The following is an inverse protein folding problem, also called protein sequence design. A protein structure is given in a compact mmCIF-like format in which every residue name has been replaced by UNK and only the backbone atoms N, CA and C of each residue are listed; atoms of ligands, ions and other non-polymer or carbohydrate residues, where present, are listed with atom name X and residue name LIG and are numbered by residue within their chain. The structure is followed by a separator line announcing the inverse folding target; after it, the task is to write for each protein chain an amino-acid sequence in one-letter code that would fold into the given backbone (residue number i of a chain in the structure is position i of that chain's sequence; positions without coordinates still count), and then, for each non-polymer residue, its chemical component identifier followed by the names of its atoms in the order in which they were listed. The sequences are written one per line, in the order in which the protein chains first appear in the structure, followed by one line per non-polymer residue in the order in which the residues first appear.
data_IF_210275527512
#
_entry.id   IF_210275527512
#
_cell.length_a   1.000
_cell.length_b   1.000
_cell.length_c   1.000
_cell.angle_alpha   90.00
_cell.angle_beta   90.00
_cell.angle_gamma   90.00
#
_symmetry.space_group_name_H-M   'P 1'
#
loop_
_entity.id
_entity.type
_entity.pdbx_description
1 polymer ?
#
# COMPACT_ATOMS: atom_id res chain seq x y z
N UNK A 1 0.55 -0.34 -9.13
CA UNK A 1 0.71 -1.86 -9.25
C UNK A 1 0.46 -2.96 -8.12
N UNK A 2 -0.11 -3.79 -8.59
CA UNK A 2 -1.20 -5.11 -7.73
C UNK A 2 -1.48 -6.46 -8.58
N UNK A 3 -0.28 -7.03 -8.08
CA UNK A 3 -0.56 -8.78 -8.31
C UNK A 3 -1.29 -8.83 -6.77
N UNK A 4 -2.32 -10.15 -6.97
CA UNK A 4 -2.68 -10.49 -5.54
C UNK A 4 -2.60 -11.99 -5.36
N UNK A 5 -1.02 -12.97 -4.82
CA UNK A 5 -1.21 -13.63 -4.03
C UNK A 5 -1.12 -13.66 -2.92
N UNK A 6 -1.13 -14.07 -1.31
CA UNK A 6 -0.92 -13.54 -0.41
C UNK A 6 0.45 -12.73 -0.24
N UNK A 7 0.42 -11.39 0.20
CA UNK A 7 1.53 -11.20 0.75
C UNK A 7 2.44 -11.80 2.02
N UNK A 8 1.80 -12.70 2.76
CA UNK A 8 2.39 -13.36 3.82
C UNK A 8 3.20 -14.49 2.74
N UNK A 9 4.67 -14.47 3.64
CA UNK A 9 5.93 -15.50 3.16
C UNK A 9 6.13 -16.34 4.02
N UNK A 10 6.63 -15.76 5.43
CA UNK A 10 7.45 -16.65 6.21
C UNK A 10 6.62 -16.87 7.34
N UNK A 11 5.56 -16.39 7.52
CA UNK A 11 4.54 -16.66 8.60
C UNK A 11 4.95 -15.90 9.75
N UNK A 12 5.79 -15.17 10.01
CA UNK A 12 6.42 -14.32 11.18
C UNK A 12 5.62 -12.78 11.85
N UNK A 13 4.78 -12.32 10.87
CA UNK A 13 4.13 -11.16 10.79
C UNK A 13 3.09 -10.97 11.89
N UNK A 14 2.69 -11.58 12.36
CA UNK A 14 1.71 -11.53 13.56
C UNK A 14 2.02 -12.01 14.53
N UNK A 15 3.61 -12.86 14.53
CA UNK A 15 4.11 -12.51 16.21
C UNK A 15 4.73 -11.96 16.15
N UNK A 16 5.69 -11.50 15.39
CA UNK A 16 6.33 -10.40 14.79
C UNK A 16 5.35 -8.66 16.21
N UNK A 17 4.50 -8.80 15.53
CA UNK A 17 3.71 -7.86 16.07
C UNK A 17 3.39 -8.28 17.79
N UNK A 18 2.99 -9.31 18.03
CA UNK A 18 2.81 -9.53 19.47
C UNK A 18 4.04 -9.65 20.26
N UNK A 19 4.94 -9.71 19.65
CA UNK A 19 6.57 -9.98 20.48
C UNK A 19 6.98 -8.40 20.85
N UNK A 20 6.62 -7.45 19.83
CA UNK A 20 6.40 -5.97 19.93
C UNK A 20 5.28 -5.23 20.86
N UNK A 21 4.54 -6.06 21.51
CA UNK A 21 3.27 -5.45 22.13
C UNK A 21 3.08 -5.46 23.45
N UNK A 22 2.70 -5.12 24.61
CA UNK A 22 2.55 -5.30 25.70
C UNK A 22 1.50 -5.65 26.06
N UNK A 23 0.37 -5.78 25.18
CA UNK A 23 -1.35 -6.76 25.01
C UNK A 23 -1.18 -7.33 23.64
N UNK A 24 -1.54 -8.02 23.16
CA UNK A 24 -1.94 -8.27 21.63
C UNK A 24 -3.19 -9.65 21.73
N UNK A 25 -4.20 -9.06 21.34
CA UNK A 25 -5.45 -10.25 21.49
C UNK A 25 -6.27 -10.45 19.78
N UNK A 26 -6.21 -11.55 20.01
CA UNK A 26 -6.73 -11.94 18.33
C UNK A 26 -8.26 -12.72 18.64
N UNK A 27 -9.38 -12.64 18.21
CA UNK A 27 -10.62 -12.77 17.91
C UNK A 27 -11.07 -12.98 16.80
N UNK A 28 -11.71 -14.18 16.85
CA UNK A 28 -12.03 -14.80 15.30
C UNK A 28 -13.75 -15.67 15.70
N UNK A 29 -14.70 -15.29 14.66
CA UNK A 29 -15.74 -16.04 14.50
C UNK A 29 -15.26 -16.61 13.83
N UNK A 30 -15.98 -18.55 13.55
CA UNK A 30 -16.26 -19.09 12.47
C UNK A 30 -17.28 -19.59 12.49
N UNK A 31 -18.47 -19.65 11.23
CA UNK A 31 -19.65 -20.27 11.49
C UNK A 31 -19.49 -21.45 10.77
N UNK A 32 -18.81 -22.34 10.35
CA UNK A 32 -18.41 -23.49 10.22
C UNK A 32 -18.08 -24.18 10.94
N UNK A 33 -17.23 -23.92 12.11
CA UNK A 33 -17.34 -24.66 13.73
C UNK A 33 -17.88 -24.08 14.11
N UNK A 34 -19.08 -23.37 14.21
CA UNK A 34 -19.96 -22.53 15.42
C UNK A 34 -19.00 -21.66 16.30
N UNK A 35 -18.20 -21.71 16.33
CA UNK A 35 -17.35 -21.19 17.10
C UNK A 35 -16.87 -19.48 17.62
N UNK A 36 -16.60 -18.73 18.86
CA UNK A 36 -15.84 -17.85 18.63
C UNK A 36 -14.81 -18.12 19.66
N UNK A 37 -13.24 -17.43 18.83
CA UNK A 37 -12.34 -17.93 19.95
C UNK A 37 -11.76 -16.38 20.12
N UNK A 38 -11.17 -16.07 21.23
CA UNK A 38 -10.55 -14.79 21.86
C UNK A 38 -9.38 -15.20 22.54
N UNK A 39 -7.87 -15.06 22.05
CA UNK A 39 -7.01 -15.19 22.90
C UNK A 39 -5.89 -13.81 23.33
N UNK A 40 -5.78 -13.61 24.47
CA UNK A 40 -4.63 -12.28 24.77
C UNK A 40 -3.17 -12.48 25.27
N UNK A 41 -2.59 -12.37 24.43
CA UNK A 41 -0.76 -12.35 24.96
C UNK A 41 -0.70 -11.32 25.83
N UNK A 42 0.28 -11.28 26.77
CA UNK A 42 0.86 -10.15 27.10
C UNK A 42 2.40 -10.12 27.14
N UNK A 43 3.13 -8.78 27.57
CA UNK A 43 4.18 -9.07 28.19
C UNK A 43 5.44 -9.25 27.10
N UNK A 44 5.45 -9.46 25.48
CA UNK A 44 6.24 -9.08 24.38
C UNK A 44 5.72 -10.79 24.32
N UNK A 45 4.79 -11.37 24.45
CA UNK A 45 4.04 -12.36 24.03
C UNK A 45 4.97 -13.91 25.01
N UNK A 46 5.32 -13.56 26.13
CA UNK A 46 5.61 -14.29 27.02
C UNK A 46 4.87 -15.25 27.60
N UNK A 47 3.81 -14.60 27.95
CA UNK A 47 2.71 -14.83 28.58
C UNK A 47 1.27 -14.70 27.82
N UNK A 48 -0.03 -15.83 28.14
CA UNK A 48 -0.81 -15.75 28.01
C UNK A 48 -2.26 -15.84 28.75
N UNK A 49 -3.23 -15.13 28.37
CA UNK A 49 -4.32 -15.20 29.57
C UNK A 49 -5.24 -16.42 28.58
N UNK A 50 -5.82 -17.24 29.30
CA UNK A 50 -6.82 -18.48 28.97
C UNK A 50 -7.78 -18.04 27.79
N UNK A 51 -7.77 -19.27 27.02
CA UNK A 51 -8.21 -18.81 25.43
C UNK A 51 -10.53 -18.81 26.10
N UNK A 52 -10.43 -17.80 25.77
CA UNK A 52 -11.82 -17.82 25.78
C UNK A 52 -12.85 -18.27 24.59
N UNK A 53 -13.58 -19.27 24.77
CA UNK A 53 -14.09 -19.95 23.62
C UNK A 53 -15.48 -20.43 23.45
N UNK A 54 -16.42 -19.74 23.03
CA UNK A 54 -18.00 -19.77 22.79
C UNK A 54 -18.76 -20.25 21.74
N UNK A 55 -20.06 -19.99 21.91
CA UNK A 55 -20.66 -20.06 21.03
C UNK A 55 -21.18 -19.17 19.81
N UNK A 56 -20.56 -19.16 18.49
CA UNK A 56 -21.00 -18.18 17.47
C UNK A 56 -22.11 -17.99 17.23
N UNK A 57 -22.44 -16.86 17.18
CA UNK A 57 -23.91 -16.38 16.50
C UNK A 57 -24.28 -15.49 15.43
N UNK A 58 -23.13 -15.37 14.84
CA UNK A 58 -22.68 -14.00 13.42
C UNK A 58 -21.87 -14.55 12.56
N UNK A 59 -21.60 -13.41 11.73
CA UNK A 59 -20.61 -13.58 10.33
C UNK A 59 -19.15 -13.90 11.02
N UNK A 60 -18.81 -14.89 10.25
CA UNK A 60 -17.10 -14.80 10.17
C UNK A 60 -16.30 -13.44 10.28
N UNK A 61 -15.18 -13.16 11.46
CA UNK A 61 -14.86 -12.22 11.07
C UNK A 61 -13.44 -12.52 12.11
N UNK A 62 -12.48 -11.61 11.71
CA UNK A 62 -11.11 -11.69 12.59
C UNK A 62 -10.48 -10.37 12.91
N UNK A 63 -10.51 -10.38 14.44
CA UNK A 63 -10.71 -8.74 14.80
C UNK A 63 -8.98 -9.21 15.80
N UNK A 64 -7.89 -8.61 14.93
CA UNK A 64 -6.62 -8.41 15.88
C UNK A 64 -6.49 -6.71 16.88
N UNK A 65 -6.18 -6.72 17.98
CA UNK A 65 -6.24 -5.83 18.89
C UNK A 65 -4.89 -5.91 19.06
N UNK A 66 -3.88 -5.05 19.50
CA UNK A 66 -3.13 -4.97 20.13
C UNK A 66 -2.01 -3.27 20.50
N UNK A 67 -1.36 -2.90 21.87
CA UNK A 67 -0.96 -1.89 22.36
C UNK A 67 0.37 -1.95 22.39
N UNK A 68 1.12 -1.72 20.80
CA UNK A 68 2.78 -1.49 20.60
C UNK A 68 3.60 -0.69 21.81
N UNK A 69 4.22 -1.83 22.25
CA UNK A 69 5.22 -1.91 23.51
C UNK A 69 6.21 -0.98 22.76
N UNK A 70 5.79 0.77 22.83
CA UNK A 70 6.67 1.95 22.77
C UNK A 70 7.74 2.24 23.50
N UNK A 71 8.25 1.46 24.52
CA UNK A 71 9.40 1.27 25.15
C UNK A 71 10.22 1.00 24.38
N UNK A 72 10.14 -0.29 23.49
CA UNK A 72 11.40 -0.58 22.77
C UNK A 72 11.84 0.17 21.47
N UNK A 73 10.38 1.27 20.87
CA UNK A 73 10.98 1.81 20.11
C UNK A 73 11.16 3.43 20.42
N UNK A 74 11.47 3.14 21.85
CA UNK A 74 12.44 4.84 22.65
C UNK A 74 10.95 5.63 22.27
N UNK A 75 9.44 5.30 22.20
CA UNK A 75 8.57 6.21 21.86
C UNK A 75 7.78 6.29 23.55
N UNK A 76 7.02 7.72 23.79
CA UNK A 76 6.34 7.77 24.76
C UNK A 76 4.65 7.63 24.47
N UNK A 77 4.42 8.11 22.95
CA UNK A 77 2.82 7.96 22.48
C UNK A 77 3.38 7.86 20.93
N UNK A 78 2.31 7.60 20.41
CA UNK A 78 2.19 7.28 18.93
C UNK A 78 2.05 9.03 18.20
N UNK A 79 2.73 9.55 17.97
CA UNK A 79 3.16 11.15 17.88
C UNK A 79 2.20 11.26 16.11
N UNK A 80 2.10 12.57 15.77
CA UNK A 80 1.16 12.39 14.52
C UNK A 80 1.84 12.04 13.19
N UNK A 81 3.25 12.09 13.19
CA UNK A 81 4.63 11.17 12.35
C UNK A 81 3.62 9.97 11.67
N UNK A 82 3.56 9.18 13.19
CA UNK A 82 3.44 7.52 13.02
C UNK A 82 1.88 7.47 12.58
N UNK A 83 1.43 8.39 12.98
CA UNK A 83 -0.09 8.19 12.57
C UNK A 83 -0.51 8.63 11.68
N UNK A 84 0.14 9.57 10.93
CA UNK A 84 0.18 10.09 9.68
C UNK A 84 0.66 8.60 8.41
N UNK A 85 1.39 7.88 9.22
CA UNK A 85 2.13 7.32 8.39
C UNK A 85 1.14 5.47 8.26
N UNK A 86 0.63 5.15 9.63
CA UNK A 86 -0.63 4.47 10.00
C UNK A 86 -1.88 4.93 8.85
N UNK A 87 -2.32 6.22 8.97
CA UNK A 87 -3.40 6.41 8.32
C UNK A 87 -3.14 6.68 6.88
N UNK A 88 -2.01 6.61 6.01
CA UNK A 88 -1.68 6.58 4.39
C UNK A 88 -1.35 5.04 4.43
N UNK A 89 -1.07 4.41 5.01
CA UNK A 89 -1.30 2.74 4.97
C UNK A 89 -2.80 2.48 5.11
N UNK A 90 -3.52 3.01 5.87
CA UNK A 90 -5.63 2.51 5.32
C UNK A 90 -5.62 2.71 3.73
N UNK A 91 -4.87 4.32 3.29
CA UNK A 91 -5.58 4.37 2.24
C UNK A 91 -4.98 3.64 1.08
N UNK A 92 -3.60 3.30 1.43
CA UNK A 92 -2.71 2.15 0.42
C UNK A 92 -3.91 0.87 0.37
N UNK A 93 -4.02 0.53 1.45
CA UNK A 93 -5.10 -0.42 1.21
C UNK A 93 -6.15 -0.53 0.69
N UNK A 94 -7.17 0.63 0.59
CA UNK A 94 -8.06 0.93 0.14
C UNK A 94 -8.13 1.39 -1.45
N UNK A 95 -7.03 1.78 -2.16
CA UNK A 95 -6.69 1.91 -3.26
C UNK A 95 -6.19 0.58 -3.66
N UNK A 96 -5.24 -0.22 -3.26
CA UNK A 96 -4.98 -1.37 -4.03
C UNK A 96 -5.68 -2.82 -3.98
N UNK A 97 -6.60 -2.83 -2.68
CA UNK A 97 -7.60 -4.07 -2.64
C UNK A 97 -8.81 -3.86 -3.32
N UNK A 98 -9.28 -4.96 -4.33
CA UNK A 98 -10.42 -4.68 -5.57
C UNK A 98 -11.57 -5.12 -4.29
N UNK A 99 -12.69 -4.30 -4.33
CA UNK A 99 -13.92 -4.98 -3.61
C UNK A 99 -13.68 -4.59 -2.54
N UNK A 100 -13.11 -4.04 -1.48
CA UNK A 100 -12.63 -4.10 -0.07
C UNK A 100 -13.19 -2.91 0.42
N UNK A 101 -13.91 -2.24 1.22
CA UNK A 101 -14.42 -1.25 1.74
C UNK A 101 -13.41 -0.81 2.93
N UNK A 102 -12.75 -0.06 3.20
CA UNK A 102 -11.96 0.26 4.19
C UNK A 102 -12.41 1.30 4.82
N UNK A 103 -12.29 1.18 6.96
CA UNK A 103 -12.80 2.35 7.38
C UNK A 103 -11.35 2.43 8.26
N UNK A 104 -11.63 3.59 8.74
CA UNK A 104 -10.34 4.51 9.81
C UNK A 104 -10.90 5.05 10.41
N UNK A 105 -11.13 4.67 12.25
CA UNK A 105 -11.56 5.83 13.04
C UNK A 105 -13.10 5.37 13.10
N UNK A 106 -13.81 4.48 12.43
CA UNK A 106 -14.87 4.43 12.26
C UNK A 106 -15.73 5.17 11.08
N UNK A 107 -14.94 6.05 10.44
CA UNK A 107 -15.05 6.57 9.05
C UNK A 107 -14.90 5.84 7.37
N UNK A 108 -15.54 5.55 6.80
CA UNK A 108 -15.29 4.92 5.25
C UNK A 108 -14.10 5.83 4.59
N UNK A 109 -13.57 5.48 4.49
CA UNK A 109 -11.87 5.70 3.50
C UNK A 109 -12.86 6.10 2.04
N UNK A 110 -12.47 7.66 1.71
CA UNK A 110 -13.47 8.33 0.41
C UNK A 110 -12.06 7.71 -1.10
N UNK A 111 -11.73 6.50 -0.71
CA UNK A 111 -11.22 5.91 -2.01
C UNK A 111 -11.37 4.60 -2.35
N UNK A 112 -11.83 4.16 -3.57
CA UNK A 112 -12.25 3.01 -4.49
C UNK A 112 -11.41 2.39 -5.42
N UNK A 113 -10.59 1.42 -5.29
CA UNK A 113 -9.28 1.17 -6.41
C UNK A 113 -8.64 1.95 -6.56
N UNK A 114 -7.97 1.49 -7.65
CA UNK A 114 -6.20 2.06 -7.82
C UNK A 114 -6.00 3.40 -8.32
N UNK A 115 -7.14 3.95 -9.61
CA UNK A 115 -7.26 4.94 -10.30
C UNK A 115 -7.57 6.19 -9.01
N UNK A 116 -8.86 6.29 -8.55
CA UNK A 116 -9.00 6.89 -7.50
C UNK A 116 -8.08 7.35 -6.28
N UNK A 117 -6.78 6.17 -6.20
CA UNK A 117 -6.25 6.19 -4.88
C UNK A 117 -4.78 7.12 -5.72
N UNK A 118 -4.73 6.98 -6.73
CA UNK A 118 -3.64 7.32 -7.76
C UNK A 118 -3.86 9.60 -7.95
N UNK A 119 -5.08 9.32 -8.13
CA UNK A 119 -5.53 10.64 -8.00
C UNK A 119 -5.59 11.77 -6.82
N UNK A 120 -5.24 10.87 -5.74
CA UNK A 120 -5.29 11.73 -4.27
C UNK A 120 -4.11 12.03 -3.81
N UNK A 121 -2.61 11.20 -4.85
CA UNK A 121 -1.51 12.73 -5.42
C UNK A 121 -1.56 13.37 -6.09
N UNK A 122 -2.12 13.38 -6.94
CA UNK A 122 -1.82 14.43 -7.94
C UNK A 122 -2.97 15.49 -7.87
N UNK A 123 -4.03 15.71 -6.79
CA UNK A 123 -4.72 16.80 -6.68
C UNK A 123 -4.20 18.05 -6.61
N UNK A 124 -3.21 18.18 -5.46
CA UNK A 124 -2.44 19.20 -5.50
C UNK A 124 -1.02 19.67 -6.53
N UNK A 125 -0.95 19.16 -7.48
CA UNK A 125 -0.04 18.93 -8.04
C UNK A 125 -0.67 19.90 -9.76
N UNK A 126 -0.31 20.91 -9.61
CA UNK A 126 -0.85 22.05 -10.72
C UNK A 126 0.49 22.60 -11.92
N UNK A 127 0.28 22.20 -13.09
CA UNK A 127 1.13 22.83 -14.14
C UNK A 127 0.88 24.29 -13.89
N UNK A 128 2.21 25.40 -14.48
CA UNK A 128 2.54 26.69 -14.60
C UNK A 128 0.95 27.11 -14.92
N UNK A 129 -0.24 26.39 -15.80
CA UNK A 129 -1.09 26.99 -16.02
C UNK A 129 -2.33 26.93 -15.17
N UNK A 130 -2.12 26.19 -13.59
CA UNK A 130 -2.60 26.10 -12.77
C UNK A 130 -3.73 25.16 -13.06
N UNK A 131 -3.58 24.03 -13.98
CA UNK A 131 -4.81 23.09 -14.03
C UNK A 131 -4.13 21.60 -13.68
N UNK A 132 -4.55 20.91 -13.25
CA UNK A 132 -3.84 19.78 -12.36
C UNK A 132 -3.37 18.65 -13.36
N UNK A 133 -2.11 17.82 -12.74
CA UNK A 133 -1.27 17.16 -13.80
C UNK A 133 -2.23 16.26 -14.48
N UNK A 134 -1.78 15.82 -15.64
CA UNK A 134 -2.50 14.75 -16.02
C UNK A 134 -2.05 13.55 -16.02
N UNK A 135 -2.45 12.43 -15.63
CA UNK A 135 -2.58 11.42 -14.90
C UNK A 135 -3.04 10.40 -16.26
N UNK A 136 -2.04 9.27 -16.64
CA UNK A 136 -2.66 8.31 -17.47
C UNK A 136 -2.77 6.92 -16.65
N UNK A 137 -4.24 7.08 -16.93
CA UNK A 137 -4.38 5.57 -16.06
C UNK A 137 -4.47 4.22 -17.00
N UNK A 138 -3.77 2.88 -16.51
CA UNK A 138 -3.91 1.86 -17.86
C UNK A 138 -4.37 0.59 -17.09
N UNK A 139 -5.17 -0.23 -17.25
CA UNK A 139 -5.05 -1.83 -16.19
C UNK A 139 -5.03 -3.00 -17.62
N UNK A 140 -3.74 -3.02 -18.11
CA UNK A 140 -3.97 -4.35 -19.54
C UNK A 140 -4.67 -5.61 -19.04
N UNK A 141 -4.26 -5.59 -17.73
CA UNK A 141 -5.06 -7.31 -17.04
C UNK A 141 -5.34 -7.17 -15.91
N UNK A 142 -6.00 -7.91 -15.15
CA UNK A 142 -6.77 -8.43 -14.23
C UNK A 142 -5.59 -7.78 -12.96
N UNK A 143 -3.91 -7.81 -12.80
CA UNK A 143 -3.10 -8.20 -11.92
C UNK A 143 -2.17 -7.39 -12.30
N UNK A 144 -2.45 -6.19 -13.18
CA UNK A 144 -1.83 -4.57 -13.88
C UNK A 144 -2.63 -3.61 -13.67
N UNK A 145 -2.17 -2.75 -12.73
CA UNK A 145 -2.63 -1.54 -13.03
C UNK A 145 -1.47 -0.53 -12.71
N UNK A 146 -1.36 0.41 -14.15
CA UNK A 146 -0.41 1.27 -13.90
C UNK A 146 -0.97 2.75 -13.64
N UNK A 147 -0.31 3.73 -13.30
CA UNK A 147 -0.42 5.26 -13.95
C UNK A 147 0.63 5.46 -14.08
N UNK A 148 0.86 6.45 -14.83
CA UNK A 148 1.79 7.57 -15.22
C UNK A 148 1.31 9.00 -15.02
N UNK A 149 2.28 9.72 -14.46
CA UNK A 149 1.91 11.45 -14.80
C UNK A 149 3.53 11.86 -14.44
N UNK A 150 3.56 13.21 -14.57
CA UNK A 150 4.62 14.03 -14.71
C UNK A 150 5.50 14.22 -13.53
N UNK A 151 6.71 14.57 -13.30
CA UNK A 151 7.37 14.59 -12.32
C UNK A 151 8.63 15.70 -12.45
N UNK A 152 8.64 16.38 -11.40
CA UNK A 152 9.51 17.41 -11.59
C UNK A 152 10.75 17.30 -10.41
N UNK A 153 10.77 16.18 -9.82
CA UNK A 153 11.92 15.89 -8.74
C UNK A 153 12.83 14.74 -9.29
N UNK A 154 12.81 14.43 -10.49
CA UNK A 154 13.26 13.49 -10.87
C UNK A 154 12.49 11.77 -11.21
N UNK A 155 13.03 10.71 -11.25
CA UNK A 155 12.04 9.63 -11.03
C UNK A 155 11.27 9.23 -9.81
N UNK A 156 10.14 9.51 -9.59
CA UNK A 156 9.61 8.78 -8.27
C UNK A 156 8.51 7.66 -8.58
N UNK A 157 8.70 7.01 -7.68
CA UNK A 157 7.28 5.62 -7.78
C UNK A 157 7.03 5.22 -6.85
N UNK A 158 5.56 4.81 -6.75
CA UNK A 158 4.56 4.70 -5.87
C UNK A 158 4.44 2.86 -6.49
N UNK A 159 4.52 2.24 -5.73
CA UNK A 159 4.30 0.78 -6.04
C UNK A 159 4.02 -0.38 -5.03
N UNK A 160 3.07 -1.36 -5.23
CA UNK A 160 2.64 -2.25 -4.69
C UNK A 160 2.68 -3.81 -5.63
N UNK A 161 2.88 -5.00 -4.26
CA UNK A 161 3.07 -5.74 -5.30
C UNK A 161 2.16 -7.26 -3.72
N UNK A 162 0.70 -7.48 -4.22
CA UNK A 162 0.32 -8.45 -3.25
C UNK A 162 0.03 -7.32 -1.56
N UNK A 163 -0.41 -6.42 -2.33
CA UNK A 163 -0.79 -5.33 -1.10
C UNK A 163 0.39 -4.85 -0.43
N UNK A 164 1.65 -5.34 -1.03
CA UNK A 164 2.46 -4.71 0.17
C UNK A 164 3.30 -3.48 -1.01
N UNK A 165 3.76 -2.78 -0.24
CA UNK A 165 4.28 -1.07 -0.32
C UNK A 165 5.74 -1.66 -0.53
N UNK A 166 5.86 -1.19 -2.24
CA UNK A 166 7.34 -1.87 -2.81
C UNK A 166 8.13 -0.12 -2.32
N UNK A 167 8.85 0.62 -1.30
CA UNK A 167 8.79 1.74 -1.22
C UNK A 167 10.50 1.93 -1.88
N UNK A 168 11.14 1.50 -1.82
CA UNK A 168 12.26 0.81 -3.08
C UNK A 168 12.36 0.38 -4.05
N UNK A 169 10.71 0.24 -4.72
CA UNK A 169 11.13 -0.38 -6.05
C UNK A 169 10.98 -1.64 -6.11
N UNK A 170 11.76 -2.06 -7.23
CA UNK A 170 12.11 -3.95 -7.60
C UNK A 170 11.66 -4.05 -9.23
N UNK A 171 12.00 -5.23 -9.24
CA UNK A 171 11.63 -5.26 -10.79
C UNK A 171 10.81 -5.25 -11.21
N UNK A 172 9.58 -5.30 -11.00
CA UNK A 172 8.33 -4.86 -11.42
C UNK A 172 7.76 -3.64 -11.84
N UNK A 173 8.77 -2.99 -11.00
CA UNK A 173 8.84 -1.06 -11.44
C UNK A 173 9.71 -0.84 -12.59
N UNK A 174 10.69 -1.56 -12.82
CA UNK A 174 11.82 -1.93 -13.75
C UNK A 174 11.02 -2.07 -14.76
N UNK A 175 10.68 -3.62 -15.29
CA UNK A 175 10.33 -4.00 -15.90
C UNK A 175 8.52 -2.90 -17.00
N UNK A 176 8.39 -2.33 -16.22
CA UNK A 176 7.14 -1.16 -16.87
C UNK A 176 7.65 0.36 -17.10
N UNK A 177 8.77 0.83 -16.21
CA UNK A 177 9.45 1.94 -16.58
C UNK A 177 10.41 1.82 -17.59
N UNK A 178 10.76 0.67 -18.37
CA UNK A 178 11.69 0.39 -19.31
C UNK A 178 11.24 0.29 -21.04
N UNK A 179 9.91 -0.40 -20.52
CA UNK A 179 9.17 -0.41 -21.42
C UNK A 179 8.70 0.89 -21.82
N UNK A 180 8.07 1.70 -20.84
CA UNK A 180 7.66 2.99 -21.39
C UNK A 180 8.68 4.11 -21.91
N UNK A 181 9.91 4.13 -21.33
CA UNK A 181 11.14 4.67 -21.56
C UNK A 181 11.22 4.37 -23.09
N UNK A 182 11.57 3.09 -22.88
CA UNK A 182 11.87 3.07 -24.81
C UNK A 182 10.98 3.14 -25.56
N UNK A 183 9.81 3.23 -25.38
CA UNK A 183 8.65 3.69 -26.57
C UNK A 183 8.69 5.15 -26.68
N UNK A 184 8.80 5.99 -25.34
CA UNK A 184 9.01 7.25 -25.62
C UNK A 184 10.03 7.71 -26.38
N UNK A 185 11.74 6.81 -26.16
CA UNK A 185 12.57 7.27 -27.01
C UNK A 185 12.49 7.18 -28.00
N UNK A 186 11.77 6.33 -28.71
CA UNK A 186 11.65 5.76 -29.93
C UNK A 186 10.23 7.16 -30.72
N UNK A 187 9.36 7.59 -29.98
CA UNK A 187 8.44 8.66 -30.32
C UNK A 187 9.24 10.12 -30.51
N UNK A 188 10.16 9.96 -29.25
CA UNK A 188 10.68 11.32 -29.50
C UNK A 188 11.96 11.50 -30.58
N UNK A 189 12.35 10.22 -31.34
CA UNK A 189 13.82 10.20 -31.98
C UNK A 189 12.84 10.33 -33.38
N UNK A 190 11.65 9.95 -33.73
CA UNK A 190 10.90 10.23 -35.11
C UNK A 190 10.08 11.27 -35.00
N UNK A 191 10.07 11.91 -34.13
CA UNK A 191 9.15 13.32 -33.91
C UNK A 191 10.37 14.55 -34.06
N UNK A 192 12.11 14.24 -33.53
CA UNK A 192 12.63 14.88 -33.45
C UNK A 192 13.99 14.72 -34.97
N UNK A 193 13.60 14.61 -35.59
CA UNK A 193 14.54 13.92 -36.76
C UNK A 193 15.49 15.19 -37.21
N UNK A 194 16.83 14.67 -37.24
CA UNK A 194 18.21 15.46 -38.08
C UNK A 194 18.47 16.35 -36.73
N UNK A 195 17.93 17.02 -35.75
CA UNK A 195 18.21 17.82 -34.62
C UNK A 195 19.38 17.70 -34.03
N UNK A 196 20.09 16.47 -33.84
CA UNK A 196 21.08 15.66 -33.43
C UNK A 196 20.81 15.37 -31.54
N UNK A 197 19.74 15.70 -30.98
CA UNK A 197 19.42 15.85 -29.24
C UNK A 197 19.16 13.79 -29.74
N UNK A 198 20.24 13.94 -28.65
CA UNK A 198 20.74 12.18 -28.44
C UNK A 198 19.64 11.99 -26.89
N UNK A 199 18.53 11.72 -26.51
CA UNK A 199 17.77 11.82 -25.44
C UNK A 199 18.36 10.45 -24.81
N UNK A 200 19.24 10.62 -23.69
CA UNK A 200 19.06 9.34 -22.35
C UNK A 200 17.95 8.95 -21.70
N UNK A 201 18.35 7.23 -21.53
CA UNK A 201 16.83 6.60 -20.93
C UNK A 201 16.63 7.31 -19.85
N UNK A 202 18.09 8.13 -18.84
CA UNK A 202 17.79 8.31 -17.63
C UNK A 202 16.77 10.02 -17.76
N UNK A 203 17.28 10.97 -18.69
CA UNK A 203 16.49 12.28 -18.74
C UNK A 203 15.27 11.69 -19.06
N UNK A 204 14.15 10.83 -19.48
CA UNK A 204 12.91 10.78 -19.91
C UNK A 204 12.15 9.78 -18.54
N UNK A 205 12.90 9.38 -17.76
CA UNK A 205 12.39 8.84 -16.75
C UNK A 205 12.60 9.45 -15.36
N UNK A 206 13.38 10.61 -15.48
CA UNK A 206 13.29 11.49 -14.22
C UNK A 206 12.29 12.83 -14.63
N UNK A 207 11.49 12.45 -15.44
CA UNK A 207 10.09 13.36 -15.69
C UNK A 207 8.90 12.96 -15.57
N UNK A 208 8.76 11.46 -15.66
CA UNK A 208 8.04 10.83 -14.77
C UNK A 208 7.94 9.74 -13.65
N UNK A 209 6.31 9.84 -12.85
CA UNK A 209 6.22 9.58 -11.94
C UNK A 209 5.17 8.08 -12.20
#
# INVERSE_FOLDING_TARGET
FICLFTGGRNGYGAKLCNIFSTEFTVETSSKEYGKVFKQTWVNNMTKDKEPFIAKSKGEDFTRVTFRPDLAKFKMTELDDDIIALMSRRAYDVAGVTKGVKVYLNGKQLPVQGFKQYVEQYTKHNLESSGEPYKVVFDQPNERWSIALTVSEKGFQQVSFTNAISTSKGGRHVDYVADQITSKLIEVIKKKTGKSGINVKPFQVINTSV
#
